data_IF_172466521946
#
_entry.id   IF_172466521946
#
_cell.length_a   1.000
_cell.length_b   1.000
_cell.length_c   1.000
_cell.angle_alpha   90.00
_cell.angle_beta   90.00
_cell.angle_gamma   90.00
#
_symmetry.space_group_name_H-M   'P 1'
#
loop_
_entity.id
_entity.type
_entity.pdbx_description
1 polymer ?
#
# COMPACT_ATOMS: atom_id res chain seq x y z
N UNK A 1 -19.99 -16.04 24.94
CA UNK A 1 -19.88 -16.58 23.68
C UNK A 1 -20.89 -15.73 22.73
N UNK A 2 -22.06 -15.52 22.73
CA UNK A 2 -22.68 -14.30 22.11
C UNK A 2 -21.93 -12.95 21.46
N UNK A 3 -21.21 -12.42 22.67
CA UNK A 3 -20.51 -11.17 22.58
C UNK A 3 -19.34 -11.23 22.08
N UNK A 4 -18.71 -12.28 21.71
CA UNK A 4 -17.17 -12.75 21.58
C UNK A 4 -17.42 -13.08 19.70
N UNK A 5 -19.01 -13.69 19.29
CA UNK A 5 -19.17 -13.74 18.37
C UNK A 5 -19.41 -12.68 17.31
N UNK A 6 -20.63 -11.38 18.50
CA UNK A 6 -20.93 -9.92 17.80
C UNK A 6 -19.68 -9.52 17.62
N UNK A 7 -18.14 -9.37 18.46
CA UNK A 7 -17.17 -8.78 18.22
C UNK A 7 -16.10 -9.46 17.18
N UNK A 8 -15.99 -10.61 16.71
CA UNK A 8 -15.90 -11.29 15.79
C UNK A 8 -16.35 -10.82 14.44
N UNK A 9 -17.44 -10.92 14.35
CA UNK A 9 -18.44 -10.25 13.53
C UNK A 9 -18.22 -8.87 13.32
N UNK A 10 -17.94 -7.95 13.92
CA UNK A 10 -18.01 -6.56 13.80
C UNK A 10 -17.37 -6.33 12.24
N UNK A 11 -18.25 -5.43 11.41
CA UNK A 11 -17.83 -4.77 10.37
C UNK A 11 -16.36 -4.41 9.90
N UNK A 12 -15.93 -4.04 11.11
CA UNK A 12 -14.23 -3.86 10.65
C UNK A 12 -13.40 -5.06 10.66
N UNK A 13 -13.87 -6.64 11.27
CA UNK A 13 -13.60 -7.90 11.45
C UNK A 13 -13.51 -8.13 10.02
N UNK A 14 -14.35 -8.55 9.69
CA UNK A 14 -15.22 -9.08 8.45
C UNK A 14 -14.00 -7.89 7.32
N UNK A 15 -13.61 -7.02 7.27
CA UNK A 15 -13.12 -6.33 6.29
C UNK A 15 -11.97 -6.66 6.52
N UNK A 16 -11.38 -6.83 7.85
CA UNK A 16 -9.75 -6.81 7.43
C UNK A 16 -9.90 -8.81 7.57
N UNK A 17 -10.08 -9.23 8.11
CA UNK A 17 -10.50 -10.52 7.15
C UNK A 17 -10.51 -11.31 6.23
N UNK A 18 -11.18 -10.28 5.08
CA UNK A 18 -10.98 -10.12 3.76
C UNK A 18 -10.00 -9.45 3.07
N UNK A 19 -9.12 -8.95 3.91
CA UNK A 19 -8.16 -8.05 3.46
C UNK A 19 -7.15 -9.35 3.47
N UNK A 20 -6.50 -9.82 4.22
CA UNK A 20 -5.59 -10.84 4.59
C UNK A 20 -5.94 -11.95 3.90
N UNK A 21 -7.03 -12.81 3.73
CA UNK A 21 -8.07 -13.68 3.00
C UNK A 21 -7.18 -13.58 1.36
N UNK A 22 -7.68 -12.27 0.84
CA UNK A 22 -7.57 -11.84 -0.48
C UNK A 22 -5.83 -12.01 -0.82
N UNK A 23 -5.29 -11.09 0.39
CA UNK A 23 -3.93 -11.02 -0.04
C UNK A 23 -2.98 -12.27 0.22
N UNK A 24 -3.45 -13.19 0.90
CA UNK A 24 -3.37 -15.05 1.07
C UNK A 24 -3.68 -15.51 -0.27
N UNK A 25 -4.77 -15.25 -1.16
CA UNK A 25 -5.38 -15.82 -3.01
C UNK A 25 -4.24 -15.32 -3.44
N UNK A 26 -3.76 -14.03 -3.31
CA UNK A 26 -3.20 -14.03 -4.46
C UNK A 26 -1.54 -14.19 -4.07
N UNK A 27 -1.04 -13.97 -2.80
CA UNK A 27 0.14 -14.61 -2.67
C UNK A 27 0.10 -16.34 -3.28
N UNK A 28 -0.56 -17.25 -3.33
CA UNK A 28 -0.86 -18.24 -3.46
C UNK A 28 -0.90 -18.44 -5.10
N UNK A 29 -1.81 -17.36 -5.78
CA UNK A 29 -2.28 -17.22 -7.68
C UNK A 29 -0.52 -16.81 -7.77
N UNK A 30 0.57 -15.97 -7.23
CA UNK A 30 1.86 -15.78 -7.59
C UNK A 30 2.71 -16.70 -7.36
N UNK A 31 2.62 -17.80 -6.47
CA UNK A 31 3.04 -19.09 -6.01
C UNK A 31 3.15 -19.91 -7.46
N UNK A 32 1.70 -19.88 -7.61
CA UNK A 32 1.21 -21.04 -8.74
C UNK A 32 1.22 -20.39 -10.03
N UNK A 33 1.79 -19.01 -10.50
CA UNK A 33 2.59 -18.33 -11.51
C UNK A 33 3.82 -18.49 -11.87
N UNK A 34 4.94 -18.76 -10.94
CA UNK A 34 6.09 -19.27 -10.59
C UNK A 34 6.35 -20.94 -10.74
N UNK A 35 5.28 -21.24 -10.28
CA UNK A 35 5.72 -22.88 -10.82
C UNK A 35 4.91 -23.35 -11.96
N UNK A 36 4.24 -22.43 -12.66
CA UNK A 36 3.62 -22.82 -14.24
C UNK A 36 4.45 -22.48 -15.11
N UNK A 37 4.94 -21.23 -15.29
CA UNK A 37 5.66 -20.26 -15.67
C UNK A 37 6.81 -19.97 -15.87
N UNK A 38 7.46 -20.33 -14.57
CA UNK A 38 8.70 -20.16 -14.08
C UNK A 38 8.93 -18.61 -13.28
N UNK A 39 10.23 -18.52 -12.32
CA UNK A 39 10.57 -17.35 -11.99
C UNK A 39 10.47 -15.78 -12.67
N UNK A 40 10.99 -16.02 -13.95
CA UNK A 40 11.73 -14.67 -15.16
C UNK A 40 9.69 -14.47 -15.18
N UNK A 41 9.00 -15.25 -15.46
CA UNK A 41 7.74 -14.97 -15.62
C UNK A 41 6.96 -14.03 -14.46
N UNK A 42 7.38 -14.93 -13.41
CA UNK A 42 6.41 -14.27 -12.07
C UNK A 42 6.84 -12.92 -11.91
N UNK A 43 8.30 -12.52 -12.20
CA UNK A 43 9.32 -11.31 -12.16
C UNK A 43 8.73 -10.03 -13.30
N UNK A 44 8.45 -10.73 -14.22
CA UNK A 44 7.93 -9.95 -15.40
C UNK A 44 6.22 -9.50 -14.97
N UNK A 45 5.51 -10.56 -14.42
CA UNK A 45 4.27 -10.25 -13.85
C UNK A 45 4.32 -8.74 -12.66
N UNK A 46 5.14 -9.37 -11.91
CA UNK A 46 5.62 -8.08 -10.42
C UNK A 46 5.84 -6.97 -10.89
N UNK A 47 6.65 -6.85 -12.35
CA UNK A 47 7.46 -5.19 -12.30
C UNK A 47 5.98 -4.96 -13.42
N UNK A 48 5.19 -5.62 -13.95
CA UNK A 48 3.85 -5.41 -14.77
C UNK A 48 2.56 -4.87 -13.90
N UNK A 49 2.53 -5.33 -12.48
CA UNK A 49 1.76 -4.80 -11.03
C UNK A 49 2.24 -3.60 -10.76
N UNK A 50 3.52 -3.33 -10.27
CA UNK A 50 4.26 -2.50 -9.83
C UNK A 50 4.04 -1.21 -10.92
N UNK A 51 4.37 -1.35 -11.99
CA UNK A 51 4.52 -0.16 -12.99
C UNK A 51 3.04 0.10 -13.09
N UNK A 52 1.49 -0.89 -13.42
CA UNK A 52 0.34 -0.56 -13.15
C UNK A 52 -0.57 0.38 -11.73
N UNK A 53 0.26 0.03 -10.74
CA UNK A 53 -0.13 0.55 -9.57
C UNK A 53 0.62 2.10 -9.05
N UNK A 54 1.68 1.94 -9.57
CA UNK A 54 2.60 3.46 -10.02
C UNK A 54 1.81 4.65 -10.51
N UNK A 55 1.38 4.07 -11.95
CA UNK A 55 0.89 4.82 -12.46
C UNK A 55 -1.07 5.22 -12.62
N UNK A 56 -1.15 3.99 -11.98
CA UNK A 56 -2.78 4.49 -11.15
C UNK A 56 -2.97 5.30 -10.14
N UNK A 57 -2.10 5.79 -9.33
CA UNK A 57 -2.13 6.58 -8.41
C UNK A 57 -1.90 7.91 -9.35
N UNK A 58 -1.16 8.19 -10.21
CA UNK A 58 -0.76 9.62 -10.63
C UNK A 58 -1.78 9.73 -11.42
N UNK A 59 -2.72 8.66 -11.94
CA UNK A 59 -3.97 9.18 -13.05
C UNK A 59 -5.22 9.92 -12.13
N UNK A 60 -5.72 10.08 -10.96
CA UNK A 60 -6.15 10.53 -10.38
C UNK A 60 -5.68 11.58 -9.59
N UNK A 61 -4.26 11.89 -9.80
CA UNK A 61 -4.00 13.69 -9.44
C UNK A 61 -4.14 13.78 -8.18
N UNK A 62 -4.18 12.48 -6.86
CA UNK A 62 -4.72 12.63 -5.34
C UNK A 62 -5.97 12.38 -4.85
N UNK A 63 -7.10 12.67 -5.79
CA UNK A 63 -8.47 13.13 -5.76
C UNK A 63 -8.57 11.54 -5.29
N UNK A 64 -8.46 10.35 -5.28
CA UNK A 64 -8.96 8.83 -5.11
C UNK A 64 -8.25 8.94 -3.41
N UNK A 65 -7.48 9.33 -3.04
CA UNK A 65 -7.38 9.63 -1.57
C UNK A 65 -7.99 10.60 -0.96
N UNK A 66 -8.66 11.84 -1.34
CA UNK A 66 -9.24 12.76 -0.41
C UNK A 66 -10.59 12.66 -0.72
N UNK A 67 -11.10 11.79 -1.68
CA UNK A 67 -12.33 11.21 -1.97
C UNK A 67 -13.08 10.92 -0.61
N UNK A 68 -12.55 10.04 -0.25
CA UNK A 68 -13.31 9.45 1.30
C UNK A 68 -13.79 10.71 2.66
N UNK A 69 -12.71 12.13 2.30
CA UNK A 69 -13.16 12.92 2.96
C UNK A 69 -14.15 13.77 2.45
N UNK A 70 -13.55 14.07 1.37
CA UNK A 70 -15.34 15.20 0.67
C UNK A 70 -16.41 14.57 0.32
N UNK A 71 -16.46 12.60 0.08
CA UNK A 71 -17.75 12.66 -0.20
C UNK A 71 -18.15 12.43 1.60
N UNK A 72 -17.40 12.26 2.51
CA UNK A 72 -17.96 12.11 3.75
C UNK A 72 -19.07 13.30 4.16
N UNK A 73 -18.41 14.77 4.29
CA UNK A 73 -18.10 15.89 4.50
C UNK A 73 -19.95 16.31 3.14
N UNK A 74 -19.58 16.01 1.97
CA UNK A 74 -20.73 16.37 0.93
C UNK A 74 -21.88 15.36 1.82
N UNK A 75 -22.45 14.36 1.68
CA UNK A 75 -22.87 13.23 2.21
C UNK A 75 -23.59 13.89 3.34
N UNK A 76 -23.09 14.39 4.76
CA UNK A 76 -23.39 15.04 6.12
C UNK A 76 -23.68 16.05 5.94
N UNK A 77 -23.93 17.38 4.80
CA UNK A 77 -24.13 18.24 4.54
C UNK A 77 -25.33 17.97 4.04
N UNK A 78 -25.48 17.32 3.04
CA UNK A 78 -26.60 16.62 1.78
C UNK A 78 -25.92 17.75 0.83
N UNK A 79 -24.98 18.00 0.54
CA UNK A 79 -24.85 18.83 -0.89
C UNK A 79 -23.92 18.04 -2.20
N UNK A 80 -25.17 17.26 -2.46
CA UNK A 80 -24.93 16.22 -3.86
C UNK A 80 -24.60 16.87 -5.31
N UNK A 81 -24.26 18.72 -4.84
CA UNK A 81 -23.79 18.98 -6.35
C UNK A 81 -22.37 19.03 -6.08
N UNK A 82 -22.16 19.00 -5.25
CA UNK A 82 -20.48 19.53 -4.57
C UNK A 82 -20.06 17.61 -5.00
N UNK A 83 -20.54 16.81 -4.35
CA UNK A 83 -20.48 15.90 -4.43
C UNK A 83 -20.08 15.13 -6.29
N UNK A 84 -21.06 15.54 -6.84
CA UNK A 84 -21.25 15.05 -8.32
C UNK A 84 -19.51 15.90 -8.94
N UNK A 85 -19.52 17.39 -8.40
CA UNK A 85 -18.93 18.37 -8.98
C UNK A 85 -17.27 17.40 -8.71
N UNK A 86 -17.27 17.20 -7.59
CA UNK A 86 -15.68 16.01 -7.21
C UNK A 86 -15.77 15.28 -7.63
N UNK A 87 -16.67 14.06 -8.03
CA UNK A 87 -16.31 12.55 -8.84
C UNK A 87 -16.29 12.83 -9.89
N UNK A 88 -17.16 13.77 -10.82
CA UNK A 88 -16.86 14.39 -12.18
C UNK A 88 -15.22 15.09 -12.23
N UNK A 89 -14.94 15.52 -11.57
CA UNK A 89 -13.32 16.18 -11.81
C UNK A 89 -12.13 14.59 -11.62
N UNK A 90 -12.83 14.00 -10.52
CA UNK A 90 -11.73 12.90 -10.34
C UNK A 90 -11.48 11.74 -11.68
N UNK A 91 -13.02 11.87 -12.13
CA UNK A 91 -12.95 10.58 -13.56
C UNK A 91 -12.35 11.74 -14.63
N UNK A 92 -12.92 12.72 -14.68
CA UNK A 92 -11.70 13.95 -16.16
C UNK A 92 -10.31 14.17 -15.93
N UNK A 93 -9.91 13.74 -14.21
CA UNK A 93 -8.28 13.61 -14.31
C UNK A 93 -7.86 12.13 -14.71
N UNK A 94 -8.69 11.04 -14.23
CA UNK A 94 -8.15 9.71 -14.81
C UNK A 94 -8.08 9.63 -16.02
N UNK A 95 -9.05 10.35 -17.23
CA UNK A 95 -9.50 10.06 -18.79
C UNK A 95 -8.82 10.20 -19.25
N UNK A 96 -7.82 11.63 -19.00
CA UNK A 96 -7.05 13.43 -19.40
C UNK A 96 -5.48 12.34 -19.11
N UNK A 97 -5.40 12.18 -18.28
CA UNK A 97 -3.83 11.32 -17.71
C UNK A 97 -4.02 9.94 -18.42
N UNK A 98 -5.05 8.92 -18.49
CA UNK A 98 -4.86 8.05 -19.38
C UNK A 98 -4.53 8.05 -20.44
N UNK A 99 -5.59 8.99 -21.01
CA UNK A 99 -4.68 9.26 -22.63
C UNK A 99 -3.76 10.02 -22.86
N UNK A 100 -3.19 10.96 -21.91
CA UNK A 100 -2.18 11.34 -22.00
C UNK A 100 -0.80 10.48 -21.59
N UNK A 101 -1.52 9.48 -20.72
CA UNK A 101 -0.16 8.50 -20.64
C UNK A 101 -0.31 7.15 -21.51
N UNK A 102 -0.99 7.19 -21.99
CA UNK A 102 -1.39 5.89 -23.42
C UNK A 102 -0.45 6.38 -24.74
N UNK A 103 -0.55 7.95 -24.92
CA UNK A 103 0.41 7.89 -25.92
C UNK A 103 1.79 8.27 -25.64
N UNK A 104 2.10 9.74 -24.34
CA UNK A 104 3.33 9.64 -24.28
C UNK A 104 3.95 8.98 -23.37
N UNK A 105 3.38 8.03 -22.56
CA UNK A 105 4.29 7.10 -21.66
C UNK A 105 4.82 5.64 -22.35
N UNK A 106 4.36 5.75 -23.53
CA UNK A 106 4.97 4.53 -24.61
C UNK A 106 6.44 4.46 -24.57
N UNK A 107 6.59 5.83 -25.44
CA UNK A 107 7.87 6.91 -25.52
C UNK A 107 8.76 6.69 -24.28
N UNK A 108 8.02 7.31 -23.59
CA UNK A 108 8.93 7.50 -22.17
C UNK A 108 8.90 6.32 -21.45
N UNK A 109 8.45 5.24 -21.63
CA UNK A 109 8.66 4.07 -21.31
C UNK A 109 10.48 3.21 -21.91
N UNK A 110 10.70 3.74 -22.39
CA UNK A 110 11.73 3.21 -23.35
C UNK A 110 13.18 3.66 -22.66
N UNK A 111 13.00 4.89 -21.80
CA UNK A 111 13.74 5.70 -21.72
C UNK A 111 14.58 5.49 -19.94
N UNK A 112 13.76 4.30 -19.42
CA UNK A 112 13.68 3.72 -18.17
C UNK A 112 14.42 2.56 -18.22
N UNK A 113 14.88 1.89 -19.26
CA UNK A 113 16.15 0.51 -19.63
C UNK A 113 15.45 -0.79 -19.75
N UNK A 114 15.64 -1.37 -19.18
CA UNK A 114 15.24 -2.79 -19.19
C UNK A 114 13.94 -2.86 -18.97
N UNK A 115 13.27 -2.74 -17.97
CA UNK A 115 11.79 -2.43 -17.01
C UNK A 115 11.12 -1.99 -18.18
N UNK A 116 11.49 -0.88 -19.29
CA UNK A 116 10.69 0.19 -19.82
C UNK A 116 10.58 -0.82 -21.12
N UNK A 117 11.19 -1.89 -22.15
CA UNK A 117 11.01 -2.24 -22.96
C UNK A 117 9.98 -3.76 -22.92
N UNK A 118 10.06 -4.02 -21.37
CA UNK A 118 9.00 -4.60 -20.90
C UNK A 118 7.70 -4.40 -21.18
N UNK A 119 7.51 -3.01 -20.60
CA UNK A 119 6.26 -2.33 -20.53
C UNK A 119 6.42 -1.63 -21.60
N UNK A 120 6.72 -1.53 -22.92
CA UNK A 120 6.02 -1.09 -24.10
C UNK A 120 5.44 -2.29 -24.81
N UNK A 121 6.45 -3.85 -25.15
CA UNK A 121 6.00 -5.05 -25.24
C UNK A 121 4.24 -5.51 -24.48
N UNK A 122 4.04 -4.87 -23.30
CA UNK A 122 2.66 -5.05 -23.05
C UNK A 122 1.74 -3.73 -22.53
N UNK A 123 2.27 -2.74 -23.38
CA UNK A 123 2.13 -1.72 -22.88
C UNK A 123 0.44 -0.90 -22.88
N UNK A 124 -0.54 -1.81 -23.62
CA UNK A 124 -2.06 -1.57 -24.07
C UNK A 124 -2.45 -2.05 -22.39
N UNK A 125 -2.35 -3.53 -21.90
CA UNK A 125 -2.46 -4.69 -20.92
C UNK A 125 -1.83 -3.24 -19.57
N UNK A 126 -0.86 -2.97 -19.48
CA UNK A 126 -0.27 -2.15 -18.32
C UNK A 126 -1.35 -0.81 -18.23
N UNK A 127 -1.65 -0.31 -19.38
CA UNK A 127 -2.50 1.21 -19.37
C UNK A 127 -3.87 0.80 -19.17
N UNK A 128 -4.46 -0.33 -19.24
CA UNK A 128 -5.93 -0.55 -19.23
C UNK A 128 -6.00 -1.39 -17.90
N UNK A 129 -5.01 -1.83 -17.17
CA UNK A 129 -4.58 -2.43 -15.48
C UNK A 129 -4.55 -1.24 -14.80
N UNK A 130 -3.92 -0.47 -15.09
CA UNK A 130 -3.51 0.88 -14.53
C UNK A 130 -4.85 1.86 -14.56
N UNK A 131 -6.05 1.84 -15.88
CA UNK A 131 -7.16 2.20 -15.62
C UNK A 131 -7.45 1.71 -14.94
N UNK A 132 -8.11 0.65 -15.01
CA UNK A 132 -8.81 -0.20 -13.99
C UNK A 132 -8.33 -0.27 -12.44
N UNK A 133 -7.50 -0.05 -11.86
CA UNK A 133 -6.77 0.43 -10.89
C UNK A 133 -7.04 1.63 -10.50
N UNK A 134 -6.69 2.43 -11.23
CA UNK A 134 -7.24 4.52 -10.67
C UNK A 134 -9.01 4.32 -10.38
N UNK A 135 -9.76 3.91 -11.07
CA UNK A 135 -10.87 3.85 -10.97
C UNK A 135 -11.28 2.95 -9.99
N UNK A 136 -11.24 2.02 -9.84
CA UNK A 136 -11.17 1.03 -8.12
C UNK A 136 -10.73 2.23 -7.43
N UNK A 137 -9.70 2.75 -7.10
CA UNK A 137 -9.61 3.57 -5.81
C UNK A 137 -10.16 5.02 -6.17
N UNK A 138 -10.32 5.41 -7.14
CA UNK A 138 -11.71 6.42 -6.49
C UNK A 138 -12.81 6.28 -6.16
N UNK A 139 -13.28 5.15 -7.10
CA UNK A 139 -14.87 4.36 -6.47
C UNK A 139 -14.48 4.13 -5.17
N UNK A 140 -13.30 3.17 -4.69
CA UNK A 140 -13.33 3.12 -3.21
C UNK A 140 -13.49 3.97 -2.76
N UNK A 141 -12.65 5.09 -2.45
CA UNK A 141 -12.97 6.26 -1.54
C UNK A 141 -13.82 7.10 -1.92
N UNK A 142 -14.49 6.57 -2.55
CA UNK A 142 -16.36 7.45 -2.94
C UNK A 142 -17.45 6.78 -2.04
N UNK A 143 -17.41 5.36 -2.28
CA UNK A 143 -18.41 4.92 -1.57
C UNK A 143 -17.67 4.47 -0.38
N UNK A 144 -16.62 4.11 0.35
CA UNK A 144 -15.96 4.68 1.83
C UNK A 144 -16.87 5.81 2.54
N UNK A 145 -16.78 7.31 2.10
CA UNK A 145 -17.03 8.45 2.45
C UNK A 145 -18.73 8.53 2.40
N UNK A 146 -18.54 7.30 1.78
CA UNK A 146 -20.64 7.33 1.65
C UNK A 146 -21.02 6.34 2.47
N UNK A 147 -20.38 5.67 3.39
CA UNK A 147 -20.66 5.07 4.40
C UNK A 147 -20.72 3.29 3.88
N UNK A 148 -20.52 3.26 3.02
CA UNK A 148 -20.37 2.19 2.21
C UNK A 148 -19.31 1.12 1.75
N UNK A 149 -18.34 0.90 2.87
CA UNK A 149 -16.92 0.25 2.94
C UNK A 149 -17.23 -1.14 2.73
N UNK A 150 -18.05 -2.21 2.78
CA UNK A 150 -18.02 -3.05 1.49
C UNK A 150 -17.87 -2.50 -0.09
N UNK A 151 -18.88 -2.07 -0.20
CA UNK A 151 -18.77 -1.87 -1.69
C UNK A 151 -17.40 -1.11 -1.88
N UNK A 152 -16.61 -0.43 -1.21
CA UNK A 152 -15.71 0.48 -1.30
C UNK A 152 -14.62 -1.10 -1.54
N UNK A 153 -14.45 -1.80 -0.27
CA UNK A 153 -13.13 -2.57 -0.38
C UNK A 153 -13.03 -3.55 -1.36
N UNK A 154 -14.55 -4.25 -1.49
CA UNK A 154 -14.38 -5.58 -2.45
C UNK A 154 -13.81 -6.29 -3.77
N UNK A 155 -13.80 -5.00 -4.56
CA UNK A 155 -13.22 -4.73 -5.77
C UNK A 155 -11.83 -5.55 -5.75
N UNK A 156 -11.60 -4.86 -4.63
CA UNK A 156 -9.53 -5.20 -4.52
C UNK A 156 -9.10 -6.10 -3.80
N UNK A 157 -10.25 -6.32 -2.58
CA UNK A 157 -9.91 -7.61 -1.89
C UNK A 157 -10.29 -8.77 -2.00
N UNK A 158 -11.64 -8.81 -2.84
CA UNK A 158 -12.34 -10.14 -2.75
C UNK A 158 -12.44 -10.21 -4.86
N UNK A 159 -12.72 -9.46 -5.20
CA UNK A 159 -12.84 -9.69 -6.77
C UNK A 159 -11.59 -9.76 -7.72
N UNK A 160 -10.92 -8.92 -7.20
CA UNK A 160 -9.33 -8.65 -8.11
C UNK A 160 -8.71 -10.50 -7.57
N UNK A 161 -8.35 -10.73 -6.41
CA UNK A 161 -7.65 -11.89 -6.24
C UNK A 161 -8.69 -13.14 -6.33
N UNK A 162 -10.25 -13.26 -6.78
CA UNK A 162 -10.98 -14.28 -7.62
C UNK A 162 -10.35 -14.34 -9.00
N UNK A 163 -10.37 -13.15 -9.37
CA UNK A 163 -10.28 -13.06 -10.63
C UNK A 163 -9.14 -13.45 -11.06
N UNK A 164 -7.84 -12.83 -10.31
CA UNK A 164 -6.68 -13.36 -10.38
C UNK A 164 -6.27 -15.18 -10.77
N UNK A 165 -7.12 -15.66 -10.21
CA UNK A 165 -7.26 -17.43 -9.81
C UNK A 165 -7.61 -17.78 -10.99
N UNK A 166 -9.07 -17.31 -11.16
CA UNK A 166 -10.03 -17.43 -12.79
C UNK A 166 -9.04 -17.24 -13.65
N UNK A 167 -8.77 -16.03 -14.07
CA UNK A 167 -7.58 -15.76 -14.87
C UNK A 167 -6.93 -16.83 -15.11
N UNK A 168 -5.72 -17.20 -14.00
CA UNK A 168 -4.80 -18.45 -14.33
C UNK A 168 -5.76 -19.54 -14.72
N UNK A 169 -6.49 -19.98 -14.10
CA UNK A 169 -7.19 -21.12 -14.36
C UNK A 169 -7.20 -21.16 -16.10
N UNK A 170 -7.89 -20.31 -16.49
CA UNK A 170 -8.41 -20.25 -18.08
C UNK A 170 -7.24 -20.18 -18.71
N UNK A 171 -6.25 -19.30 -18.42
CA UNK A 171 -5.17 -19.04 -18.87
C UNK A 171 -3.68 -20.71 -19.11
N UNK A 172 -3.94 -21.17 -18.25
CA UNK A 172 -3.15 -22.51 -18.45
C UNK A 172 -4.11 -23.72 -18.89
N UNK A 173 -5.69 -23.39 -18.86
CA UNK A 173 -6.40 -24.92 -19.03
C UNK A 173 -6.86 -24.84 -21.07
N UNK A 174 -6.80 -23.25 -21.24
CA UNK A 174 -7.58 -23.16 -22.20
C UNK A 174 -6.54 -22.50 -23.24
N UNK A 175 -5.29 -22.12 -23.05
CA UNK A 175 -4.18 -21.29 -23.98
C UNK A 175 -3.01 -22.54 -24.04
N UNK A 176 -2.45 -22.13 -25.20
CA UNK A 176 -1.23 -22.86 -25.40
C UNK A 176 -0.26 -22.38 -24.77
N UNK A 177 0.99 -23.19 -23.86
CA UNK A 177 1.98 -22.23 -22.78
C UNK A 177 2.47 -21.59 -23.68
N UNK A 178 2.81 -20.87 -24.85
CA UNK A 178 3.41 -20.32 -25.17
C UNK A 178 2.56 -18.37 -25.58
N UNK A 179 1.44 -18.59 -25.49
CA UNK A 179 0.27 -17.63 -25.18
C UNK A 179 -0.14 -17.37 -23.64
N UNK A 180 -0.22 -18.42 -22.87
CA UNK A 180 -1.18 -18.70 -21.43
C UNK A 180 -0.97 -17.37 -21.12
N UNK A 181 0.26 -16.76 -20.69
CA UNK A 181 0.98 -15.68 -19.56
C UNK A 181 0.20 -14.31 -20.60
N UNK A 182 0.63 -14.30 -21.69
CA UNK A 182 -0.47 -13.09 -22.23
C UNK A 182 -1.66 -13.05 -22.31
N UNK A 183 -2.47 -14.28 -22.15
CA UNK A 183 -4.04 -14.36 -22.25
C UNK A 183 -4.06 -14.02 -20.23
N UNK A 184 -3.57 -14.67 -19.81
CA UNK A 184 -3.47 -14.27 -18.79
C UNK A 184 -3.33 -12.59 -17.89
N UNK A 185 -2.19 -12.05 -18.69
CA UNK A 185 -2.04 -10.62 -18.38
C UNK A 185 -3.01 -9.64 -18.78
N UNK A 186 -3.72 -10.09 -20.03
CA UNK A 186 -4.82 -9.84 -20.80
C UNK A 186 -6.33 -9.64 -19.62
N UNK A 187 -6.50 -11.28 -19.62
CA UNK A 187 -7.62 -11.23 -18.68
C UNK A 187 -7.75 -10.77 -17.43
N UNK A 188 -6.79 -10.42 -16.82
CA UNK A 188 -6.38 -9.63 -15.71
C UNK A 188 -6.71 -8.44 -15.19
N UNK A 189 -5.88 -7.64 -16.88
CA UNK A 189 -6.44 -6.02 -17.08
C UNK A 189 -8.03 -6.00 -17.42
N UNK A 190 -8.21 -6.61 -18.47
CA UNK A 190 -9.84 -6.35 -19.01
C UNK A 190 -11.08 -6.68 -17.92
N UNK A 191 -11.08 -8.07 -17.33
CA UNK A 191 -11.68 -8.51 -15.91
C UNK A 191 -11.47 -7.64 -14.99
N UNK A 192 -10.62 -6.64 -14.42
CA UNK A 192 -10.03 -5.91 -13.97
C UNK A 192 -11.23 -4.68 -13.97
N UNK A 193 -11.17 -4.28 -15.69
CA UNK A 193 -12.00 -3.09 -15.77
C UNK A 193 -13.71 -3.39 -15.81
N UNK A 194 -13.52 -4.36 -16.30
CA UNK A 194 -15.26 -5.00 -15.57
C UNK A 194 -15.38 -4.88 -14.19
N UNK A 195 -15.15 -5.14 -13.44
CA UNK A 195 -15.05 -5.25 -12.35
C UNK A 195 -14.93 -3.72 -11.84
N UNK A 196 -13.96 -3.00 -12.19
CA UNK A 196 -13.93 -1.30 -12.10
C UNK A 196 -15.82 -0.57 -12.50
N UNK A 197 -15.99 -1.33 -13.57
CA UNK A 197 -17.18 -0.39 -14.11
C UNK A 197 -18.47 -1.29 -13.34
N UNK A 198 -18.22 -2.10 -12.92
CA UNK A 198 -19.64 -2.69 -11.59
C UNK A 198 -19.74 -2.04 -10.51
N UNK A 199 -18.30 -1.49 -9.78
CA UNK A 199 -18.01 -0.53 -8.55
C UNK A 199 -18.61 0.02 -8.91
N UNK A 200 -18.68 0.58 -9.85
CA UNK A 200 -18.83 2.12 -10.27
C UNK A 200 -20.65 2.48 -10.74
N UNK A 201 -20.94 1.49 -11.10
CA UNK A 201 -22.43 1.93 -10.66
C UNK A 201 -23.08 1.54 -9.52
N UNK A 202 -22.67 1.04 -8.57
CA UNK A 202 -22.91 0.39 -7.27
C UNK A 202 -22.76 1.85 -6.55
N UNK A 203 -21.41 2.95 -6.96
CA UNK A 203 -21.47 4.37 -6.90
C UNK A 203 -22.33 5.15 -7.16
N UNK A 204 -22.43 5.23 -8.14
CA UNK A 204 -23.49 5.81 -8.76
C UNK A 204 -25.08 6.11 -8.59
N UNK A 205 -25.36 4.45 -7.95
CA UNK A 205 -26.41 4.63 -6.97
C UNK A 205 -26.17 4.90 -5.53
N UNK A 206 -25.37 4.52 -5.32
CA UNK A 206 -25.43 5.59 -3.43
C UNK A 206 -25.05 6.90 -3.77
N UNK A 207 -24.25 7.57 -4.58
CA UNK A 207 -24.52 9.75 -5.21
C UNK A 207 -26.15 9.58 -5.64
N UNK A 208 -26.83 9.08 -6.11
CA UNK A 208 -27.76 9.08 -6.18
C UNK A 208 -29.07 9.49 -4.90
N UNK A 209 -28.63 9.06 -3.62
CA UNK A 209 -29.16 9.08 -2.51
C UNK A 209 -28.93 10.09 -2.05
N UNK A 210 -27.89 10.73 -2.32
CA UNK A 210 -27.47 12.31 -1.34
C UNK A 210 -28.52 13.21 -2.23
N UNK A 211 -29.05 14.04 -1.59
CA UNK A 211 -30.07 15.02 -1.96
C UNK A 211 -29.32 16.14 -3.40
N UNK A 212 -29.46 16.88 -4.20
CA UNK A 212 -29.12 17.75 -4.99
C UNK A 212 -29.43 19.03 -4.50
N UNK A 213 -28.37 19.45 -3.83
CA UNK A 213 -28.47 20.62 -3.57
C UNK A 213 -27.06 21.55 -3.14
N UNK A 214 -26.92 22.96 -3.12
CA UNK A 214 -25.65 23.71 -3.09
C UNK A 214 -25.53 23.82 -4.80
N UNK A 215 -24.30 25.03 -4.38
CA UNK A 215 -23.76 25.41 -5.90
C UNK A 215 -22.25 25.20 -5.63
N UNK A 216 -21.35 24.56 -6.63
CA UNK A 216 -20.10 24.48 -6.69
C UNK A 216 -19.03 25.66 -7.20
N UNK A 217 -18.36 26.25 -6.27
CA UNK A 217 -17.66 27.66 -6.52
C UNK A 217 -16.58 27.25 -6.43
N UNK A 218 -15.52 27.60 -7.37
CA UNK A 218 -14.64 28.66 -7.55
C UNK A 218 -13.15 27.83 -6.03
N UNK A 219 -13.79 28.96 -5.38
CA UNK A 219 -13.17 28.38 -3.81
C UNK A 219 -12.85 26.88 -3.71
N UNK A 220 -14.03 26.10 -3.63
CA UNK A 220 -14.07 24.78 -3.33
C UNK A 220 -13.22 23.96 -4.12
N UNK A 221 -13.28 24.24 -5.75
CA UNK A 221 -12.50 23.60 -6.83
C UNK A 221 -10.95 24.17 -6.19
N UNK A 222 -10.62 24.94 -5.98
CA UNK A 222 -9.36 25.31 -5.24
C UNK A 222 -8.50 24.47 -4.18
N UNK A 223 -10.06 24.68 -3.23
CA UNK A 223 -10.33 23.39 -1.91
C UNK A 223 -9.68 22.13 -2.40
N UNK A 224 -10.20 21.66 -3.24
CA UNK A 224 -9.69 19.80 -3.66
C UNK A 224 -8.69 19.66 -4.10
N UNK A 225 -7.58 20.59 -5.00
CA UNK A 225 -6.87 20.63 -5.36
C UNK A 225 -5.65 20.88 -4.11
N UNK A 226 -5.56 21.73 -3.44
CA UNK A 226 -5.12 21.71 -2.39
C UNK A 226 -4.79 20.56 -1.22
N UNK A 227 -6.15 20.43 -0.97
CA UNK A 227 -5.84 18.98 -0.53
C UNK A 227 -5.22 17.72 -1.15
N UNK A 228 -5.88 17.33 -2.54
CA UNK A 228 -5.28 16.20 -3.30
C UNK A 228 -3.63 16.29 -3.77
N UNK A 229 -3.35 17.52 -4.25
CA UNK A 229 -1.75 17.33 -4.29
C UNK A 229 -0.72 16.56 -3.87
N UNK A 230 -0.82 17.27 -2.76
CA UNK A 230 0.44 16.99 -1.44
C UNK A 230 0.33 15.22 -1.33
N UNK A 231 -0.94 14.10 -1.49
CA UNK A 231 -1.56 13.14 -1.55
C UNK A 231 -1.11 12.27 -2.54
N UNK A 232 -0.43 13.01 -3.49
CA UNK A 232 -0.12 12.16 -4.98
C UNK A 232 1.72 11.69 -3.82
N UNK A 233 2.23 12.69 -3.49
CA UNK A 233 3.31 12.08 -2.89
C UNK A 233 4.01 11.02 -1.91
N UNK A 234 2.75 11.80 -0.95
CA UNK A 234 2.47 10.75 0.44
C UNK A 234 1.71 9.10 -0.22
N UNK A 235 0.96 9.27 -0.81
CA UNK A 235 0.94 7.79 -1.49
C UNK A 235 1.58 7.07 -1.94
N UNK A 236 2.42 7.61 -3.16
CA UNK A 236 3.79 6.70 -3.64
C UNK A 236 4.97 6.53 -2.88
N UNK A 237 4.96 7.28 -1.75
CA UNK A 237 6.02 6.45 -0.95
C UNK A 237 5.61 5.54 0.21
N UNK A 238 4.35 5.99 0.65
CA UNK A 238 3.45 5.35 1.45
C UNK A 238 3.37 3.78 1.11
N UNK A 239 2.30 3.61 0.45
CA UNK A 239 1.65 2.64 -0.41
C UNK A 239 2.27 2.18 -1.74
N UNK A 240 2.99 2.46 -2.29
CA UNK A 240 3.99 2.38 -3.61
C UNK A 240 5.52 2.41 -3.08
N UNK A 241 5.86 2.27 -2.24
CA UNK A 241 7.08 2.40 -1.20
C UNK A 241 7.94 0.57 -2.41
N UNK A 242 7.42 -0.63 -1.88
CA UNK A 242 8.23 -0.91 -2.92
C UNK A 242 7.84 -1.83 -3.96
N UNK A 243 6.57 -1.25 -4.78
CA UNK A 243 6.37 -1.00 -5.92
C UNK A 243 7.56 0.23 -6.75
N UNK A 244 7.69 0.91 -6.25
CA UNK A 244 9.06 1.99 -6.81
C UNK A 244 10.41 0.68 -6.65
N UNK A 245 10.93 0.48 -5.18
CA UNK A 245 11.69 -0.39 -5.03
C UNK A 245 12.16 -2.07 -6.30
N UNK A 246 10.92 -2.25 -6.21
CA UNK A 246 11.16 -2.95 -7.72
C UNK A 246 11.33 -2.77 -9.17
N UNK A 247 10.61 -1.62 -9.62
CA UNK A 247 11.36 -0.62 -10.80
C UNK A 247 12.79 -0.49 -10.85
N UNK A 248 13.10 0.03 -9.72
CA UNK A 248 14.57 0.60 -9.44
C UNK A 248 15.53 -0.80 -9.42
N UNK A 249 15.07 -1.48 -8.94
CA UNK A 249 15.55 -3.21 -8.59
C UNK A 249 15.57 -3.79 -10.10
N UNK A 250 15.12 -3.49 -11.39
CA UNK A 250 14.81 -3.94 -11.94
C UNK A 250 15.84 -3.56 -13.10
N UNK A 251 16.20 -2.52 -13.18
CA UNK A 251 17.54 -2.38 -13.91
C UNK A 251 19.05 -2.61 -13.14
N UNK A 252 18.84 -3.26 -11.70
CA UNK A 252 19.71 -4.08 -11.23
C UNK A 252 20.05 -5.23 -11.20
N UNK A 253 18.83 -5.75 -11.39
CA UNK A 253 19.14 -7.86 -11.23
C UNK A 253 17.98 -8.11 -12.81
N UNK A 254 18.50 -8.97 -12.72
CA UNK A 254 17.64 -10.32 -13.63
C UNK A 254 16.56 -10.30 -12.98
N UNK A 255 15.55 -11.25 -14.09
CA UNK A 255 14.23 -11.62 -14.10
C UNK A 255 13.55 -12.09 -12.70
N UNK A 256 14.40 -13.25 -12.62
CA UNK A 256 14.17 -14.28 -11.28
C UNK A 256 15.11 -13.47 -10.39
N UNK A 257 15.71 -13.37 -10.17
CA UNK A 257 16.01 -12.48 -8.66
C UNK A 257 15.35 -11.35 -8.42
N UNK A 258 14.60 -10.50 -9.26
CA UNK A 258 13.69 -9.26 -8.73
C UNK A 258 12.26 -10.40 -8.82
N UNK A 259 12.17 -11.74 -8.68
CA UNK A 259 10.65 -12.38 -8.34
C UNK A 259 11.12 -12.21 -7.00
N UNK A 260 12.46 -13.26 -6.95
CA UNK A 260 12.75 -13.65 -5.45
C UNK A 260 12.50 -12.47 -4.65
N UNK A 261 12.72 -11.34 -4.94
CA UNK A 261 12.54 -10.16 -4.03
C UNK A 261 11.30 -9.83 -3.92
N UNK A 262 10.49 -9.93 -4.78
CA UNK A 262 9.08 -9.15 -5.20
C UNK A 262 8.07 -10.52 -4.23
N UNK A 263 8.61 -11.71 -4.06
CA UNK A 263 8.38 -12.70 -3.13
C UNK A 263 8.47 -12.09 -1.90
N UNK A 264 9.53 -11.89 -1.19
CA UNK A 264 10.00 -11.45 0.15
C UNK A 264 9.40 -10.09 0.56
N UNK A 265 9.23 -9.48 -0.57
CA UNK A 265 8.19 -7.93 -0.27
C UNK A 265 6.58 -8.05 0.10
N UNK A 266 6.31 -9.12 -0.58
CA UNK A 266 4.78 -10.10 -0.44
C UNK A 266 4.52 -10.59 1.14
N UNK A 267 5.59 -11.41 1.33
CA UNK A 267 5.54 -12.19 2.71
C UNK A 267 5.61 -10.85 3.58
N UNK A 268 6.60 -10.17 3.42
CA UNK A 268 6.77 -8.93 4.36
C UNK A 268 5.14 -8.43 4.54
N UNK A 269 4.62 -7.84 3.28
CA UNK A 269 3.58 -7.40 2.97
C UNK A 269 2.50 -7.76 3.93
N UNK A 270 2.17 -9.37 4.05
CA UNK A 270 1.24 -10.13 4.79
C UNK A 270 1.77 -10.02 6.10
N UNK A 271 2.76 -10.06 6.58
CA UNK A 271 2.95 -10.26 8.56
C UNK A 271 2.74 -8.52 8.73
N UNK A 272 3.00 -7.63 8.24
CA UNK A 272 3.45 -6.43 8.38
C UNK A 272 1.49 -5.82 8.93
N UNK A 273 0.69 -6.39 8.43
CA UNK A 273 -0.88 -6.79 8.80
C UNK A 273 -1.02 -6.72 10.54
N UNK A 274 -0.40 -7.34 10.89
CA UNK A 274 0.04 -7.84 12.09
C UNK A 274 -0.18 -6.26 13.15
N UNK A 275 1.49 -6.24 12.66
CA UNK A 275 1.30 -4.94 13.49
C UNK A 275 0.94 -3.62 13.40
N UNK A 276 0.33 -3.32 12.01
CA UNK A 276 -1.13 -2.22 11.81
C UNK A 276 -2.34 -2.56 12.68
N UNK A 277 -2.65 -4.02 13.07
CA UNK A 277 -3.70 -4.11 13.81
C UNK A 277 -3.86 -3.77 15.18
N UNK A 278 -2.39 -2.92 15.53
CA UNK A 278 -2.38 -3.25 17.19
C UNK A 278 -2.39 -1.54 16.64
N UNK A 279 -2.04 -0.98 15.82
CA UNK A 279 -2.44 0.32 16.01
C UNK A 279 -3.81 0.88 15.43
N UNK A 280 -4.15 0.17 14.53
CA UNK A 280 -5.65 0.37 14.44
C UNK A 280 -6.55 0.44 15.47
N UNK A 281 -6.23 -0.89 16.25
CA UNK A 281 -7.83 -0.70 17.51
C UNK A 281 -7.08 0.45 18.66
N UNK A 282 -5.57 0.71 18.50
CA UNK A 282 -5.03 1.85 19.72
C UNK A 282 -5.89 3.52 18.98
N UNK A 283 -5.89 3.85 17.99
CA UNK A 283 -6.00 4.66 17.30
C UNK A 283 -7.01 5.92 17.54
N UNK A 284 -8.43 5.11 17.75
CA UNK A 284 -9.55 5.87 18.42
C UNK A 284 -9.27 6.51 19.36
N UNK A 285 -9.08 5.58 20.68
CA UNK A 285 -8.25 6.14 22.15
C UNK A 285 -6.87 7.58 21.84
N UNK A 286 -6.24 7.33 21.00
CA UNK A 286 -5.12 8.15 20.97
C UNK A 286 -6.32 9.84 20.39
N UNK A 287 -7.18 9.68 19.24
CA UNK A 287 -7.91 10.81 19.09
C UNK A 287 -8.81 11.01 20.21
N UNK A 288 -9.02 10.52 21.31
CA UNK A 288 -9.77 10.40 22.25
C UNK A 288 -9.12 11.74 23.46
N UNK A 289 -7.75 11.05 23.30
CA UNK A 289 -6.90 11.49 24.57
C UNK A 289 -5.63 12.61 24.08
N UNK A 290 -6.35 13.03 22.81
CA UNK A 290 -5.27 14.27 21.27
C UNK A 290 -5.34 15.93 22.40
N UNK A 291 -6.13 15.88 24.16
CA UNK A 291 -6.02 17.00 24.65
C UNK A 291 -5.15 16.96 25.92
N UNK A 292 -5.17 15.45 25.93
CA UNK A 292 -4.04 14.98 27.51
C UNK A 292 -3.26 14.51 26.80
N UNK A 293 -1.95 15.24 26.72
CA UNK A 293 -0.68 14.87 26.32
C UNK A 293 0.04 13.52 27.15
N UNK A 294 -0.46 13.54 28.51
CA UNK A 294 0.34 12.21 29.29
C UNK A 294 -0.16 11.45 29.00
N UNK A 295 -1.52 11.43 28.90
CA UNK A 295 -2.07 10.34 28.72
C UNK A 295 -2.04 9.23 27.08
N UNK A 296 -2.02 10.51 26.21
CA UNK A 296 -1.43 10.24 24.89
C UNK A 296 -0.39 9.60 25.04
N UNK A 297 1.02 9.96 25.44
CA UNK A 297 2.23 9.74 25.34
C UNK A 297 2.18 8.37 26.12
N UNK A 298 1.58 7.97 27.35
CA UNK A 298 1.47 6.49 27.95
C UNK A 298 0.49 5.42 27.16
N UNK A 299 -0.26 5.71 26.17
CA UNK A 299 -1.10 5.34 25.33
C UNK A 299 -0.31 4.62 23.93
N UNK A 300 0.73 5.37 23.54
CA UNK A 300 1.48 5.81 22.36
C UNK A 300 2.56 4.41 22.98
N UNK A 301 3.09 4.48 23.95
CA UNK A 301 3.91 3.67 24.56
C UNK A 301 3.68 2.21 25.12
N UNK A 302 2.33 2.12 25.28
CA UNK A 302 2.02 0.93 25.54
C UNK A 302 1.32 0.01 23.95
N UNK A 303 1.47 1.35 23.11
CA UNK A 303 1.37 0.67 21.43
C UNK A 303 2.00 0.36 20.94
N UNK A 304 2.92 1.23 21.02
CA UNK A 304 4.86 0.92 20.49
C UNK A 304 5.33 -0.42 21.07
N UNK A 305 5.49 -0.67 22.51
CA UNK A 305 5.54 -1.91 23.07
C UNK A 305 4.42 -2.59 22.55
N UNK A 306 3.71 -3.20 22.56
CA UNK A 306 2.50 -4.27 22.31
C UNK A 306 3.08 -4.29 20.56
N UNK A 307 3.43 -3.16 20.15
CA UNK A 307 3.37 -3.61 17.96
C UNK A 307 5.09 -3.98 18.20
N UNK A 308 6.19 -3.86 18.76
CA UNK A 308 7.24 -3.97 19.32
C UNK A 308 7.31 -5.72 19.27
N UNK A 309 6.51 -6.09 20.56
CA UNK A 309 6.69 -7.42 20.91
C UNK A 309 5.94 -8.52 19.74
N UNK A 310 4.61 -7.95 18.90
CA UNK A 310 4.62 -8.51 17.28
C UNK A 310 5.23 -8.52 16.59
N UNK A 311 5.96 -7.30 16.08
CA UNK A 311 7.24 -7.56 15.18
C UNK A 311 8.24 -8.03 15.65
N UNK A 312 9.24 -8.57 16.38
CA UNK A 312 9.68 -9.20 17.20
C UNK A 312 9.34 -10.93 16.92
N UNK A 313 8.08 -11.22 17.44
CA UNK A 313 7.40 -12.67 17.09
C UNK A 313 7.23 -12.75 15.49
N UNK A 314 6.79 -11.76 14.47
CA UNK A 314 6.72 -11.93 13.33
C UNK A 314 7.83 -12.10 12.52
N UNK A 315 9.11 -11.20 13.17
CA UNK A 315 10.16 -11.71 12.59
C UNK A 315 10.84 -13.09 12.78
N UNK A 316 10.60 -13.48 13.94
CA UNK A 316 10.94 -14.65 14.41
C UNK A 316 10.16 -15.63 13.42
N UNK A 317 9.01 -15.76 13.55
CA UNK A 317 8.39 -16.49 12.83
C UNK A 317 8.74 -16.47 11.21
N UNK A 318 8.89 -15.30 10.59
CA UNK A 318 9.40 -15.90 9.21
C UNK A 318 10.80 -15.61 9.08
N UNK A 319 11.55 -15.70 10.29
CA UNK A 319 12.97 -16.32 9.89
C UNK A 319 13.41 -17.71 10.13
N UNK A 320 12.69 -18.11 10.86
CA UNK A 320 12.33 -19.38 11.02
C UNK A 320 11.48 -20.48 9.82
N UNK A 321 10.50 -19.89 9.64
CA UNK A 321 8.91 -20.62 8.81
C UNK A 321 9.00 -19.88 7.42
N UNK A 322 10.05 -18.79 6.97
CA UNK A 322 10.00 -18.45 5.85
C UNK A 322 10.79 -19.37 4.76
N UNK A 323 11.64 -19.77 5.23
CA UNK A 323 11.90 -20.61 3.78
C UNK A 323 11.13 -21.88 3.45
N UNK A 324 10.24 -22.08 3.96
CA UNK A 324 9.24 -22.95 3.96
C UNK A 324 8.04 -22.65 3.19
N UNK A 325 7.74 -21.13 3.16
CA UNK A 325 7.08 -20.26 2.48
C UNK A 325 7.13 -20.15 1.54
N UNK A 326 8.79 -19.97 1.17
CA UNK A 326 9.53 -19.65 -0.61
C UNK A 326 9.19 -21.01 -1.12
N UNK A 327 9.63 -22.38 -0.36
CA UNK A 327 9.73 -23.60 -1.27
C UNK A 327 7.95 -24.04 -1.54
N UNK A 328 7.02 -22.79 -1.78
CA UNK A 328 6.47 -22.65 -2.56
C UNK A 328 6.01 -22.11 -4.18
N UNK A 329 6.74 -21.24 -3.99
CA UNK A 329 7.56 -21.08 -5.05
C UNK A 329 7.99 -21.57 -6.04
N UNK A 330 8.79 -22.30 -5.65
CA UNK A 330 10.32 -23.33 -6.53
C UNK A 330 11.58 -22.99 -5.08
N UNK A 331 12.49 -24.29 -5.71
CA UNK A 331 13.59 -24.30 -4.57
C UNK A 331 14.62 -23.17 -4.83
N UNK A 332 14.84 -22.48 -5.97
CA UNK A 332 15.16 -21.08 -6.80
C UNK A 332 15.05 -19.90 -5.96
N UNK A 333 14.18 -19.96 -4.97
CA UNK A 333 13.53 -19.13 -4.14
C UNK A 333 13.73 -19.17 -2.78
N UNK A 334 14.46 -20.16 -2.74
CA UNK A 334 15.36 -20.74 -1.21
C UNK A 334 16.71 -19.20 -0.92
N UNK A 335 16.80 -18.88 -1.97
CA UNK A 335 17.79 -17.39 -1.84
C UNK A 335 17.45 -16.59 -1.07
N UNK A 336 16.22 -16.65 -1.09
CA UNK A 336 15.12 -15.12 -0.70
C UNK A 336 15.24 -15.38 0.78
N UNK A 337 15.49 -16.06 1.73
CA UNK A 337 14.63 -16.52 3.09
C UNK A 337 15.84 -15.54 4.03
N UNK A 338 17.17 -14.99 3.70
CA UNK A 338 17.80 -13.97 4.76
C UNK A 338 17.27 -12.63 4.31
N UNK A 339 17.33 -12.36 2.89
CA UNK A 339 16.86 -11.04 2.50
C UNK A 339 15.23 -10.79 3.32
N UNK A 340 14.43 -11.64 3.08
CA UNK A 340 13.20 -11.42 3.42
C UNK A 340 12.90 -11.48 5.18
N UNK A 341 14.08 -12.46 5.81
CA UNK A 341 14.60 -12.31 7.23
C UNK A 341 14.58 -10.52 7.46
N UNK A 342 15.45 -9.84 7.01
CA UNK A 342 16.37 -8.79 6.86
C UNK A 342 15.15 -7.36 6.62
N UNK A 343 14.49 -8.20 5.16
CA UNK A 343 13.20 -6.79 5.28
C UNK A 343 12.20 -6.69 6.35
N UNK A 344 12.02 -8.03 7.33
CA UNK A 344 11.50 -7.52 8.50
C UNK A 344 11.88 -7.32 9.59
N UNK A 345 13.01 -7.02 9.60
CA UNK A 345 13.60 -5.43 10.61
C UNK A 345 12.59 -4.45 10.53
N UNK A 346 12.41 -3.93 9.47
CA UNK A 346 11.62 -2.69 9.41
C UNK A 346 10.35 -2.91 10.28
N UNK A 347 9.65 -4.02 10.15
CA UNK A 347 8.53 -3.92 11.37
C UNK A 347 9.01 -3.41 12.73
N UNK A 348 9.99 -3.78 13.39
CA UNK A 348 11.00 -3.73 14.68
C UNK A 348 11.28 -1.81 14.34
N UNK A 349 11.67 -1.76 13.37
CA UNK A 349 12.22 -0.36 13.05
C UNK A 349 10.99 0.78 13.26
N UNK A 350 9.51 0.24 12.43
CA UNK A 350 8.39 1.10 12.59
C UNK A 350 7.92 0.82 14.08
N UNK A 351 8.24 -0.15 14.80
CA UNK A 351 7.48 -0.13 15.90
C UNK A 351 8.16 0.78 16.79
N UNK A 352 9.14 0.76 16.77
CA UNK A 352 10.33 1.11 17.82
C UNK A 352 10.33 2.84 17.23
N UNK A 353 9.80 3.65 16.38
CA UNK A 353 9.46 5.02 15.84
C UNK A 353 8.17 5.67 15.90
N UNK A 354 7.56 4.61 16.43
CA UNK A 354 6.12 4.61 16.41
C UNK A 354 4.54 5.05 15.59
N UNK A 355 3.92 6.05 15.46
CA UNK A 355 3.06 6.43 14.12
C UNK A 355 3.18 7.61 14.72
N UNK A 356 4.07 8.14 14.13
CA UNK A 356 4.37 9.48 13.87
C UNK A 356 3.48 10.29 12.79
N UNK A 357 3.35 9.88 11.63
CA UNK A 357 2.38 10.35 10.43
C UNK A 357 1.08 10.17 11.70
N UNK A 358 0.99 9.61 12.37
CA UNK A 358 -0.53 9.97 12.69
C UNK A 358 -0.69 11.09 13.52
N UNK A 359 0.29 11.65 14.84
CA UNK A 359 0.35 12.49 15.23
C UNK A 359 0.59 13.66 14.66
N UNK A 360 1.44 13.63 13.70
CA UNK A 360 1.33 14.93 13.32
C UNK A 360 0.50 15.33 12.63
N UNK A 361 -0.82 14.46 11.72
CA UNK A 361 -1.85 14.49 11.48
C UNK A 361 -2.60 15.19 12.55
N UNK A 362 -3.02 14.54 13.68
CA UNK A 362 -3.48 14.98 14.87
C UNK A 362 -3.63 16.32 15.42
N UNK A 363 -2.13 16.98 14.85
CA UNK A 363 -1.54 18.56 15.02
C UNK A 363 -1.65 18.94 13.86
N UNK A 364 -2.80 19.41 13.45
CA UNK A 364 -3.19 19.91 11.70
C UNK A 364 -1.69 20.15 10.81
N UNK A 365 -0.78 19.22 10.78
CA UNK A 365 0.70 19.17 10.51
C UNK A 365 1.16 18.08 9.24
N UNK A 366 -0.06 17.62 8.76
CA UNK A 366 0.21 16.03 7.74
C UNK A 366 1.15 16.64 6.88
N UNK A 367 1.27 17.87 6.10
CA UNK A 367 2.64 18.15 5.41
C UNK A 367 3.79 18.36 5.10
N UNK A 368 3.94 18.46 6.86
CA UNK A 368 5.81 18.15 7.65
C UNK A 368 5.72 16.71 7.46
N UNK A 369 5.30 15.56 6.97
CA UNK A 369 5.83 14.28 6.79
C UNK A 369 6.66 14.32 5.09
N UNK A 370 6.28 15.10 4.59
CA UNK A 370 6.92 15.69 3.00
C UNK A 370 8.37 15.31 3.11
N UNK A 371 8.92 15.94 3.72
CA UNK A 371 10.23 16.02 3.62
C UNK A 371 11.19 14.66 3.93
N UNK A 372 10.69 14.28 5.27
CA UNK A 372 11.06 12.95 5.36
C UNK A 372 10.94 11.78 4.31
N UNK A 373 9.96 11.32 3.65
CA UNK A 373 9.54 11.17 2.70
C UNK A 373 10.67 11.09 1.63
N UNK A 374 11.14 12.21 1.05
CA UNK A 374 11.84 12.91 0.32
C UNK A 374 13.43 12.08 0.48
N UNK A 375 13.76 12.32 1.70
CA UNK A 375 14.65 12.15 2.56
C UNK A 375 14.89 10.34 2.24
N UNK A 376 14.04 9.37 2.84
CA UNK A 376 13.71 7.77 2.72
C UNK A 376 13.80 7.47 1.34
N UNK A 377 12.86 8.39 0.53
CA UNK A 377 13.27 7.91 -0.86
C UNK A 377 14.75 8.32 -1.76
N UNK A 378 15.14 9.35 -1.20
CA UNK A 378 16.64 9.52 -1.88
C UNK A 378 17.86 8.63 -1.42
N UNK A 379 17.62 7.60 0.00
CA UNK A 379 18.39 6.88 0.33
C UNK A 379 18.21 5.29 -0.04
N UNK A 380 16.56 5.34 -0.19
CA UNK A 380 16.29 4.07 -1.32
C UNK A 380 17.04 3.58 -2.02
N UNK A 381 17.13 5.03 -3.28
CA UNK A 381 17.97 5.10 -4.69
C UNK A 381 19.19 4.70 -4.29
N UNK A 382 19.71 6.02 -3.52
CA UNK A 382 21.19 5.30 -3.19
C UNK A 382 21.81 4.37 -2.79
N UNK A 383 21.13 3.69 -2.10
CA UNK A 383 21.37 2.88 -0.51
C UNK A 383 21.45 1.18 -1.90
N UNK A 384 20.24 1.54 -2.90
CA UNK A 384 20.50 0.23 -3.98
C UNK A 384 21.53 0.41 -4.68
N UNK A 385 22.08 1.34 -5.69
CA UNK A 385 23.09 1.93 -6.24
C UNK A 385 24.31 1.45 -5.37
N UNK A 386 24.47 1.43 -4.52
CA UNK A 386 25.47 1.32 -3.95
C UNK A 386 25.72 -0.22 -3.29
N UNK A 387 24.32 -1.13 -2.14
CA UNK A 387 24.57 -2.23 -2.24
C UNK A 387 24.20 -3.10 -3.11
N UNK A 388 23.29 -3.06 -3.89
CA UNK A 388 23.09 -4.07 -4.98
C UNK A 388 23.94 -4.69 -5.75
N UNK A 389 24.70 -4.17 -6.53
CA UNK A 389 25.96 -4.48 -6.90
C UNK A 389 26.60 -5.31 -6.58
N UNK A 390 26.50 -5.52 -5.34
CA UNK A 390 27.82 -6.02 -4.42
C UNK A 390 27.44 -7.49 -3.92
N UNK A 391 25.96 -7.04 -2.99
CA UNK A 391 25.36 -8.14 -2.14
C UNK A 391 24.12 -8.27 -2.73
N UNK A 392 23.83 -7.91 -4.02
CA UNK A 392 22.32 -8.59 -4.93
C UNK A 392 21.25 -8.56 -3.90
N UNK A 393 20.33 -9.66 -3.65
CA UNK A 393 19.15 -9.21 -2.87
C UNK A 393 18.97 -9.47 -1.68
N UNK A 394 20.42 -9.26 -1.04
CA UNK A 394 20.89 -8.94 0.48
C UNK A 394 20.62 -7.55 0.58
N UNK A 395 21.58 -7.11 -0.49
CA UNK A 395 22.08 -5.56 -1.12
C UNK A 395 20.78 -4.86 -1.10
N UNK A 396 19.56 -5.05 -1.69
CA UNK A 396 18.43 -4.39 -1.71
C UNK A 396 17.61 -4.36 -1.01
N UNK A 397 17.17 -5.96 0.30
CA UNK A 397 16.97 -5.67 1.57
C UNK A 397 17.40 -4.72 2.42
N UNK A 398 18.31 -4.70 2.53
CA UNK A 398 19.80 -3.71 3.50
C UNK A 398 18.97 -2.59 2.67
N UNK A 399 19.25 -2.24 2.00
CA UNK A 399 18.89 -0.61 1.14
C UNK A 399 17.20 -0.02 1.68
N UNK A 400 16.60 -1.32 1.49
CA UNK A 400 15.10 -0.97 2.08
C UNK A 400 14.83 -0.61 3.41
N UNK A 401 15.43 -1.04 4.09
CA UNK A 401 15.96 -1.28 5.97
C UNK A 401 16.38 0.18 6.38
N UNK A 402 17.34 0.40 5.71
CA UNK A 402 17.94 1.77 5.69
C UNK A 402 17.63 2.60 5.59
N UNK A 403 16.50 2.85 4.14
CA UNK A 403 15.81 3.93 4.01
C UNK A 403 14.81 3.97 4.56
N UNK A 404 14.06 2.85 5.45
CA UNK A 404 13.03 2.73 6.34
C UNK A 404 13.68 3.33 7.37
N UNK A 405 14.41 3.10 7.67
CA UNK A 405 15.17 3.63 9.04
C UNK A 405 15.14 4.90 9.18
N UNK A 406 15.98 5.50 8.37
CA UNK A 406 16.46 7.16 8.07
C UNK A 406 14.65 7.63 7.87
N UNK A 407 14.10 7.46 7.50
CA UNK A 407 12.27 8.10 7.03
C UNK A 407 11.80 7.80 8.22
N UNK A 408 11.73 7.00 8.96
CA UNK A 408 11.35 6.70 10.36
C UNK A 408 11.68 7.47 11.61
N UNK A 409 13.49 7.99 11.44
CA UNK A 409 14.04 8.50 12.85
C UNK A 409 13.68 9.91 11.60
N UNK A 410 13.40 10.34 10.54
CA UNK A 410 13.48 11.57 9.76
C UNK A 410 12.19 12.36 10.64
N UNK A 411 10.98 11.51 10.64
CA UNK A 411 9.74 11.81 10.85
C UNK A 411 9.36 11.70 12.25
N UNK A 412 9.67 10.97 12.93
CA UNK A 412 10.31 11.01 14.61
C UNK A 412 10.68 12.07 15.10
N UNK A 413 11.78 12.47 14.64
CA UNK A 413 12.77 14.07 14.84
C UNK A 413 11.80 15.31 14.30
N UNK A 414 10.60 15.45 12.95
CA UNK A 414 10.12 16.49 12.75
C UNK A 414 9.15 16.68 13.71
N UNK A 415 7.99 15.42 14.33
CA UNK A 415 7.44 15.44 15.74
C UNK A 415 7.64 15.53 16.98
N UNK A 416 9.01 15.60 17.04
CA UNK A 416 9.78 15.88 18.16
C UNK A 416 10.08 17.30 18.21
N UNK A 417 10.62 17.86 16.95
CA UNK A 417 10.61 19.22 16.70
C UNK A 417 9.37 20.40 16.57
N UNK A 418 8.51 19.86 16.02
CA UNK A 418 7.04 20.31 15.22
C UNK A 418 6.39 19.84 16.46
N UNK A 419 5.88 19.57 16.93
CA UNK A 419 4.78 18.91 17.81
C UNK A 419 5.06 18.26 19.19
N UNK A 420 6.56 18.49 19.13
CA UNK A 420 6.93 18.70 20.84
C UNK A 420 6.48 17.27 21.46
N UNK A 421 6.43 16.52 20.95
CA UNK A 421 5.76 14.84 21.16
C UNK A 421 6.65 14.01 20.72
N UNK A 422 6.92 13.10 21.60
CA UNK A 422 8.32 11.98 21.45
C UNK A 422 7.16 10.73 21.13
N UNK A 423 7.20 10.25 20.44
CA UNK A 423 6.94 8.94 19.56
C UNK A 423 7.32 7.65 20.22
N UNK A 424 8.22 7.77 20.40
CA UNK A 424 9.03 6.55 19.94
C UNK A 424 8.91 5.58 21.09
N UNK A 425 9.35 4.48 21.24
CA UNK A 425 9.65 3.71 22.34
C UNK A 425 10.63 3.95 23.62
N UNK A 426 11.93 5.21 23.34
CA UNK A 426 12.61 4.99 24.03
C UNK A 426 12.15 5.80 25.88
N UNK A 427 11.14 6.61 25.25
CA UNK A 427 10.59 6.80 27.11
C UNK A 427 10.39 5.73 28.07
N UNK A 428 9.73 4.72 27.20
CA UNK A 428 9.05 3.66 27.96
C UNK A 428 10.62 3.28 28.45
N UNK A 429 11.36 2.82 27.37
CA UNK A 429 12.62 2.05 28.08
C UNK A 429 12.97 2.81 29.32
N UNK A 430 13.41 4.41 28.76
CA UNK A 430 14.12 4.78 29.97
C UNK A 430 13.36 4.49 31.28
N UNK A 431 11.95 4.96 31.51
CA UNK A 431 11.25 4.35 32.31
C UNK A 431 11.59 3.17 33.23
N UNK A 432 11.72 1.92 32.24
CA UNK A 432 11.64 0.50 32.27
C UNK A 432 13.04 0.38 33.31
N UNK A 433 14.28 1.22 32.59
CA UNK A 433 15.61 0.96 33.55
C UNK A 433 15.32 1.62 34.80
N UNK A 434 14.95 2.88 34.54
CA UNK A 434 14.74 3.85 36.20
C UNK A 434 13.59 3.06 36.94
N UNK A 435 12.75 2.38 37.02
CA UNK A 435 11.99 2.12 37.81
C UNK A 435 13.20 0.08 38.04
N UNK A 436 14.06 -0.20 37.63
CA UNK A 436 14.78 -1.44 38.00
C UNK A 436 15.62 -0.64 38.70
N UNK A 437 16.28 0.05 38.47
CA UNK A 437 17.82 0.84 39.37
C UNK A 437 16.96 0.74 41.02
N UNK A 438 16.09 1.69 41.08
CA UNK A 438 14.93 2.25 41.82
C UNK A 438 14.88 0.71 43.01
N UNK A 439 14.61 -0.21 42.50
CA UNK A 439 14.18 -1.66 42.67
C UNK A 439 15.69 -2.61 43.51
N UNK A 440 16.71 -1.62 43.03
CA UNK A 440 17.89 -2.45 43.08
C UNK A 440 18.99 -1.74 44.17
N UNK A 441 18.25 -0.42 44.33
CA UNK A 441 18.80 0.14 45.27
C UNK A 441 17.84 0.11 46.55
#
# INVERSE_FOLDING_TARGET
MKRLFAKLFSQSNILFGSRLAGAGVVFLAQAAVARFWGAEALGNFLLFVAAANIIAVLMPLGFETTGTFFAAEYRAAGHGRHLRGFMKRSYAHVAIMSALLLVAGYPLAGLIGAPGHLLQEHWLPVMLMSLATALVYCNSALLIGLKRPFAGFFADTVFRPMLMVLALAVATLAFAPSAAFDAFVWMLAGGFLVIAIGQFAWLWRAVREVPVSGTVEKSEIRRWWRFALPWVIIALATDLFFDIDLILLSNLMDRETLAIFGVCTRVFSLVSFGVAAVYSVVMPDMFDLAKDREALLRKIGEANLAAAGIAVALFAAVALGGPLALLLFGPEFGAGALPMAVLCLTLIVRAFFGPTSVVLSMNDRPHDVLPAIGIGMTVLVVANLLLVPSLGLLGAALAAVLAQTVWSAALWFTALKRAHIDVSLMPRIAEFFEARRARDA
#
